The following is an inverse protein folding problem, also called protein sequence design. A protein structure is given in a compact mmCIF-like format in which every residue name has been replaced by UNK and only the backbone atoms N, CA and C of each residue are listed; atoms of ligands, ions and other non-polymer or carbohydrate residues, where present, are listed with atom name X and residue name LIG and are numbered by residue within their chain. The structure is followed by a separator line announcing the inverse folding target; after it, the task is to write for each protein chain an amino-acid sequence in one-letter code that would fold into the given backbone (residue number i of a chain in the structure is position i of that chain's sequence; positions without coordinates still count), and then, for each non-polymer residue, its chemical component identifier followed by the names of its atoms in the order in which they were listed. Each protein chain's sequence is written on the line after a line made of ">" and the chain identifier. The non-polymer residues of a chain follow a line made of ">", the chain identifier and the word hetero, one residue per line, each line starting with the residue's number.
data_IF_560214654406
#
_entry.id   IF_560214654406
#
_cell.length_a   1.000
_cell.length_b   1.000
_cell.length_c   1.000
_cell.angle_alpha   90.00
_cell.angle_beta   90.00
_cell.angle_gamma   90.00
#
_symmetry.space_group_name_H-M   'P 1'
#
loop_
_entity.id
_entity.type
_entity.pdbx_description
1 polymer ?
#
# COMPACT_ATOMS: atom_id res chain seq x y z
N UNK A 1 8.73 -13.71 11.88
CA UNK A 1 7.59 -12.47 11.58
C UNK A 1 5.98 -12.21 10.76
N UNK A 2 5.76 -11.11 11.62
CA UNK A 2 4.52 -10.98 10.29
C UNK A 2 5.03 -9.82 9.44
N UNK A 3 4.57 -10.24 7.64
CA UNK A 3 4.75 -8.97 6.69
C UNK A 3 3.81 -9.17 6.00
N UNK A 4 3.58 -8.86 5.04
CA UNK A 4 2.48 -8.33 3.67
C UNK A 4 1.27 -7.66 4.29
N UNK A 5 0.39 -7.71 3.91
CA UNK A 5 -1.04 -7.48 4.11
C UNK A 5 -1.61 -7.74 5.98
N UNK A 6 -1.02 -8.85 6.31
CA UNK A 6 -0.99 -8.94 8.08
C UNK A 6 -0.68 -8.16 8.80
N UNK A 7 0.96 -8.23 8.03
CA UNK A 7 1.75 -6.88 9.63
C UNK A 7 1.30 -5.59 9.37
N UNK A 8 0.98 -4.79 7.80
CA UNK A 8 0.39 -3.98 7.85
C UNK A 8 -0.87 -3.11 7.77
N UNK A 9 -1.61 -4.23 8.79
CA UNK A 9 -3.08 -4.29 8.68
C UNK A 9 -3.69 -3.93 7.34
N UNK A 10 -3.71 -4.61 6.27
CA UNK A 10 -4.15 -4.17 5.06
C UNK A 10 -5.47 -4.93 4.66
N UNK A 11 -5.26 -5.96 5.32
CA UNK A 11 -6.06 -7.36 4.71
C UNK A 11 -7.98 -6.81 4.70
N UNK A 12 -8.13 -7.53 3.39
CA UNK A 12 -9.72 -6.51 3.25
C UNK A 12 -10.71 -7.94 3.05
N UNK A 13 -11.96 -8.03 2.94
CA UNK A 13 -13.18 -8.87 3.34
C UNK A 13 -12.11 -9.81 2.27
N UNK A 14 -12.37 -11.11 1.89
CA UNK A 14 -12.04 -12.39 0.81
C UNK A 14 -10.67 -12.57 1.10
N UNK A 15 -10.16 -11.54 2.03
CA UNK A 15 -8.24 -12.39 2.03
C UNK A 15 -8.16 -13.51 2.82
N UNK A 16 -7.42 -14.62 2.65
CA UNK A 16 -7.87 -15.80 2.88
C UNK A 16 -6.10 -16.16 3.15
N UNK A 17 -5.16 -15.80 2.91
CA UNK A 17 -4.19 -16.19 2.30
C UNK A 17 -2.54 -14.71 3.17
N UNK A 18 -2.04 -15.32 4.32
CA UNK A 18 -1.49 -14.33 4.78
C UNK A 18 0.14 -14.72 5.30
N UNK A 19 1.02 -13.64 4.85
CA UNK A 19 2.85 -14.33 4.90
C UNK A 19 3.43 -14.05 6.17
N UNK A 20 4.14 -15.08 6.53
CA UNK A 20 5.34 -14.88 7.81
C UNK A 20 6.37 -15.22 7.02
N UNK A 21 7.66 -14.29 7.62
CA UNK A 21 9.10 -14.66 7.67
C UNK A 21 9.97 -15.60 8.66
N UNK A 22 10.67 -16.65 8.43
CA UNK A 22 11.34 -16.77 9.32
C UNK A 22 12.73 -16.64 9.12
N UNK A 23 13.44 -15.86 10.36
CA UNK A 23 15.06 -15.58 9.97
C UNK A 23 15.36 -16.74 10.62
N UNK A 24 16.28 -17.53 9.96
CA UNK A 24 17.38 -18.43 10.35
C UNK A 24 18.91 -17.69 10.71
N UNK A 25 19.75 -18.40 11.24
CA UNK A 25 20.79 -17.64 11.87
C UNK A 25 21.56 -17.88 10.80
N UNK A 26 21.84 -19.07 9.81
CA UNK A 26 22.48 -19.62 8.40
C UNK A 26 21.34 -19.52 7.63
N UNK A 27 22.46 -19.41 6.39
CA UNK A 27 21.55 -19.35 4.90
C UNK A 27 20.56 -20.36 4.86
N UNK A 28 19.00 -20.54 4.91
CA UNK A 28 18.62 -21.67 4.87
C UNK A 28 18.26 -22.76 3.65
N UNK A 29 18.19 -23.75 3.96
CA UNK A 29 18.43 -25.46 3.11
C UNK A 29 17.21 -25.98 3.16
N UNK A 30 17.56 -26.71 1.79
CA UNK A 30 16.30 -27.94 1.77
C UNK A 30 15.85 -28.59 2.94
N UNK A 31 17.29 -29.10 3.41
CA UNK A 31 16.94 -30.04 4.22
C UNK A 31 16.51 -29.91 5.86
N UNK A 32 16.56 -28.23 5.81
CA UNK A 32 16.39 -26.93 6.82
C UNK A 32 14.85 -27.03 6.39
N UNK A 33 14.05 -26.78 5.40
CA UNK A 33 12.90 -26.42 5.27
C UNK A 33 12.18 -27.83 5.37
N UNK A 34 12.32 -29.20 5.09
CA UNK A 34 12.13 -30.31 5.33
C UNK A 34 12.18 -30.85 6.30
N UNK A 35 12.84 -30.37 7.41
CA UNK A 35 12.96 -30.77 8.96
C UNK A 35 11.67 -29.93 9.84
N UNK A 36 11.64 -28.49 9.21
CA UNK A 36 10.77 -27.62 9.63
C UNK A 36 9.11 -28.29 9.75
N UNK A 37 9.05 -28.91 7.94
CA UNK A 37 7.84 -29.16 7.55
C UNK A 37 7.05 -30.51 8.26
N UNK A 38 8.24 -31.26 8.80
CA UNK A 38 8.42 -32.60 9.36
C UNK A 38 7.46 -32.33 10.89
N UNK A 39 8.05 -31.42 11.80
CA UNK A 39 8.18 -31.34 12.60
C UNK A 39 6.82 -30.34 12.78
N UNK A 40 6.59 -29.27 12.11
CA UNK A 40 5.78 -28.52 12.39
C UNK A 40 4.23 -29.04 12.58
N UNK A 41 3.59 -30.03 12.30
CA UNK A 41 2.17 -30.64 12.65
C UNK A 41 2.81 -31.44 13.69
N UNK A 42 3.17 -31.80 14.83
CA UNK A 42 3.19 -31.88 15.79
C UNK A 42 3.03 -31.02 17.07
N UNK A 43 3.84 -29.67 16.85
CA UNK A 43 4.14 -28.52 17.44
C UNK A 43 2.36 -27.90 17.29
N UNK A 44 1.66 -27.83 16.10
CA UNK A 44 0.55 -27.20 16.08
C UNK A 44 -0.21 -28.20 16.92
N UNK A 45 -0.38 -29.05 16.94
CA UNK A 45 -1.39 -30.19 17.73
C UNK A 45 -0.94 -29.67 19.12
N UNK A 46 0.35 -29.52 19.41
CA UNK A 46 0.51 -28.95 21.29
C UNK A 46 -0.38 -27.99 21.45
N UNK A 47 -0.39 -26.76 20.73
CA UNK A 47 -1.06 -25.73 20.97
C UNK A 47 -3.03 -25.15 20.01
N UNK A 48 -3.13 -26.24 19.55
CA UNK A 48 -4.36 -26.59 18.94
C UNK A 48 -4.61 -27.85 18.76
N UNK A 49 -5.37 -28.36 19.54
CA UNK A 49 -4.88 -29.72 19.41
C UNK A 49 -6.43 -30.32 18.71
N UNK A 50 -7.82 -29.09 19.14
CA UNK A 50 -8.59 -29.40 17.97
C UNK A 50 -8.82 -29.27 16.81
N UNK A 51 -7.75 -28.32 16.04
CA UNK A 51 -7.45 -27.82 14.75
C UNK A 51 -6.81 -28.98 13.89
N UNK A 52 -7.58 -28.78 12.74
CA UNK A 52 -6.60 -29.41 11.91
C UNK A 52 -5.56 -28.52 10.92
N UNK A 53 -4.58 -28.79 10.95
CA UNK A 53 -3.47 -28.10 9.57
C UNK A 53 -2.82 -28.98 8.81
N UNK A 54 -2.98 -28.69 7.44
CA UNK A 54 -2.58 -28.86 6.23
C UNK A 54 -0.87 -27.99 6.27
N UNK A 55 0.17 -28.60 6.29
CA UNK A 55 1.36 -28.30 6.24
C UNK A 55 1.97 -28.39 4.68
N UNK A 56 2.07 -28.00 3.77
CA UNK A 56 2.76 -27.71 2.50
C UNK A 56 4.24 -27.21 2.15
N UNK A 57 5.22 -28.36 1.68
CA UNK A 57 6.55 -27.56 1.71
C UNK A 57 7.11 -27.24 -0.33
N UNK A 58 7.31 -25.98 -0.15
CA UNK A 58 7.71 -25.07 -1.34
C UNK A 58 9.22 -24.90 -1.46
N UNK A 59 10.27 -25.71 -1.78
CA UNK A 59 11.36 -25.34 -1.54
C UNK A 59 12.07 -24.16 -2.84
N UNK A 60 11.15 -24.52 -4.13
CA UNK A 60 11.25 -23.26 -5.29
C UNK A 60 11.05 -22.30 -4.68
N UNK A 61 9.87 -22.30 -3.76
CA UNK A 61 10.18 -20.69 -3.21
C UNK A 61 10.43 -20.26 -1.98
N UNK A 62 11.47 -20.89 -1.06
CA UNK A 62 11.77 -20.94 -0.17
C UNK A 62 10.71 -21.01 1.22
N UNK A 63 9.89 -21.69 0.72
CA UNK A 63 8.23 -21.45 1.89
C UNK A 63 7.95 -23.27 1.94
N UNK A 64 6.70 -23.15 3.10
CA UNK A 64 6.11 -24.22 3.46
C UNK A 64 5.07 -23.35 3.39
N UNK A 65 3.70 -23.69 3.02
CA UNK A 65 2.19 -23.42 3.35
C UNK A 65 1.67 -24.55 4.86
N UNK A 66 0.93 -23.26 5.53
CA UNK A 66 0.41 -23.97 6.89
C UNK A 66 -1.43 -23.45 6.39
N UNK A 67 -2.21 -24.37 6.03
CA UNK A 67 -3.40 -23.78 5.76
C UNK A 67 -4.49 -24.75 7.27
N UNK A 68 -5.27 -24.20 7.43
CA UNK A 68 -6.52 -24.48 8.50
C UNK A 68 -7.44 -23.87 7.98
N UNK A 69 -8.60 -24.32 8.50
CA UNK A 69 -10.17 -24.01 7.45
C UNK A 69 -10.20 -23.23 6.60
N UNK A 70 -10.31 -22.24 6.17
CA UNK A 70 -10.24 -21.02 4.96
C UNK A 70 -9.13 -20.10 4.69
N UNK A 71 -8.10 -20.51 5.68
CA UNK A 71 -6.73 -19.65 5.62
C UNK A 71 -5.64 -20.17 5.27
N UNK A 72 -4.63 -19.49 4.37
CA UNK A 72 -3.37 -20.31 4.20
C UNK A 72 -2.91 -19.34 4.62
N UNK A 73 -1.66 -19.38 5.38
CA UNK A 73 -0.12 -18.65 5.97
C UNK A 73 1.02 -19.32 4.95
N UNK A 74 1.66 -18.68 3.87
CA UNK A 74 2.58 -18.47 3.27
C UNK A 74 4.08 -18.49 4.38
N UNK A 75 5.06 -19.52 4.69
CA UNK A 75 6.16 -19.00 5.74
C UNK A 75 7.43 -19.13 5.19
N UNK A 76 8.06 -18.13 4.89
CA UNK A 76 9.09 -17.58 3.65
C UNK A 76 10.32 -18.06 5.01
N UNK A 77 11.35 -18.94 4.35
CA UNK A 77 12.43 -19.03 5.04
C UNK A 77 13.74 -17.82 4.49
N UNK A 78 14.21 -17.24 5.39
CA UNK A 78 15.46 -16.64 4.72
C UNK A 78 16.48 -16.21 6.04
N UNK A 79 17.66 -15.28 5.63
CA UNK A 79 18.57 -15.19 6.54
C UNK A 79 19.26 -13.92 6.06
N UNK A 80 19.91 -13.12 7.05
CA UNK A 80 20.47 -11.61 6.86
C UNK A 80 21.87 -12.05 5.83
N UNK A 81 22.45 -13.08 5.99
CA UNK A 81 23.56 -13.79 5.17
C UNK A 81 23.05 -14.06 3.57
N UNK A 82 21.78 -13.52 3.22
CA UNK A 82 21.53 -13.86 2.27
C UNK A 82 21.83 -12.85 1.18
N UNK A 83 21.96 -11.69 2.33
CA UNK A 83 22.81 -10.32 1.20
C UNK A 83 24.53 -10.10 1.25
N UNK A 84 24.97 -10.97 1.48
CA UNK A 84 25.97 -10.80 1.46
C UNK A 84 26.32 -11.27 -0.07
N UNK A 85 27.06 -10.72 -1.01
CA UNK A 85 28.08 -11.49 -1.70
C UNK A 85 28.93 -12.42 -1.88
N UNK A 86 29.17 -13.38 -2.43
CA UNK A 86 30.67 -14.17 -1.62
C UNK A 86 31.32 -13.23 -2.47
N UNK A 87 32.71 -12.99 -1.80
CA UNK A 87 34.15 -11.98 -1.60
C UNK A 87 34.38 -13.06 -2.81
N UNK A 88 34.71 -12.90 -4.13
CA UNK A 88 35.74 -14.04 -5.00
C UNK A 88 37.25 -14.28 -4.02
N UNK A 89 37.22 -14.88 -4.25
CA UNK A 89 38.41 -15.35 -3.60
C UNK A 89 39.71 -14.57 -4.74
N UNK A 90 39.72 -13.68 -4.37
CA UNK A 90 40.95 -13.27 -5.02
C UNK A 90 42.41 -13.87 -4.66
N UNK A 91 42.87 -14.67 -6.04
CA UNK A 91 44.24 -14.92 -5.82
C UNK A 91 45.05 -14.19 -5.55
N UNK A 92 46.09 -14.28 -4.66
CA UNK A 92 47.18 -13.51 -4.30
C UNK A 92 48.51 -13.59 -5.09
N UNK A 93 48.42 -12.67 -6.09
CA UNK A 93 49.33 -12.38 -6.82
C UNK A 93 50.11 -11.11 -6.79
N UNK A 94 50.96 -10.95 -6.04
CA UNK A 94 52.17 -9.61 -5.32
C UNK A 94 52.16 -8.75 -6.85
N UNK A 95 52.10 -7.17 -7.11
CA UNK A 95 53.55 -6.50 -7.42
C UNK A 95 53.02 -5.16 -7.40
N UNK A 96 53.06 -4.25 -6.77
CA UNK A 96 54.06 -2.94 -7.18
C UNK A 96 53.41 -1.80 -6.98
N UNK A 97 53.06 -0.35 -5.90
CA UNK A 97 53.29 0.83 -6.20
C UNK A 97 52.09 1.85 -5.51
N UNK A 98 52.49 2.33 -4.58
CA UNK A 98 52.66 3.54 -4.08
C UNK A 98 51.56 4.63 -5.07
N UNK A 99 50.20 5.50 -4.42
CA UNK A 99 50.28 6.69 -3.97
C UNK A 99 48.78 7.30 -3.16
N UNK A 100 48.80 7.35 -1.60
CA UNK A 100 48.17 8.70 -0.88
C UNK A 100 46.94 9.23 -1.11
N UNK A 101 46.33 9.26 -0.42
CA UNK A 101 44.75 10.05 -0.06
C UNK A 101 43.49 10.25 0.57
N UNK A 102 44.16 10.59 1.65
CA UNK A 102 43.57 10.80 2.91
C UNK A 102 42.31 11.01 3.62
N UNK A 103 41.40 10.31 4.00
CA UNK A 103 40.14 10.55 4.96
C UNK A 103 40.02 9.25 5.95
N UNK A 104 40.11 9.25 7.61
CA UNK A 104 39.60 8.50 8.67
C UNK A 104 38.23 8.14 8.09
N UNK A 105 37.64 6.71 8.72
CA UNK A 105 36.65 6.98 10.05
C UNK A 105 37.32 5.85 10.76
N UNK A 106 36.81 5.92 12.65
CA UNK A 106 37.38 5.22 13.64
C UNK A 106 37.23 3.56 13.16
N UNK A 107 38.06 3.02 13.86
CA UNK A 107 37.56 1.62 14.06
C UNK A 107 37.29 0.85 14.72
N UNK A 108 36.01 -0.13 14.99
CA UNK A 108 35.74 -0.96 15.29
C UNK A 108 36.67 -2.38 14.58
N UNK A 109 37.34 -3.48 15.00
CA UNK A 109 37.99 -4.48 14.60
C UNK A 109 37.35 -5.20 14.50
N UNK A 110 36.44 -5.09 12.85
CA UNK A 110 35.92 -6.75 12.40
C UNK A 110 36.58 -7.92 12.24
N UNK A 111 36.66 -8.80 12.76
CA UNK A 111 37.35 -10.05 13.00
C UNK A 111 37.01 -10.77 11.36
N UNK A 112 37.80 -10.99 10.55
CA UNK A 112 37.48 -11.88 9.62
C UNK A 112 36.41 -13.32 10.20
N UNK A 113 35.23 -12.95 9.63
CA UNK A 113 34.73 -14.26 8.90
C UNK A 113 34.77 -14.91 8.43
N UNK A 114 35.69 -16.54 8.49
CA UNK A 114 35.78 -17.23 7.88
C UNK A 114 34.56 -18.17 7.49
N UNK A 115 33.62 -17.24 5.74
CA UNK A 115 32.94 -18.11 5.02
C UNK A 115 33.24 -19.04 4.70
N UNK A 116 32.60 -20.16 6.02
CA UNK A 116 32.56 -21.49 5.78
C UNK A 116 31.57 -21.84 4.21
N UNK A 117 32.12 -22.63 3.46
CA UNK A 117 31.28 -22.65 2.04
C UNK A 117 29.79 -22.75 2.14
N UNK A 118 29.01 -22.43 1.38
CA UNK A 118 27.86 -22.51 1.60
C UNK A 118 27.61 -24.04 1.11
N UNK A 119 26.31 -24.74 2.02
CA UNK A 119 25.50 -26.26 1.85
C UNK A 119 25.35 -26.00 0.00
N UNK A 120 25.40 -27.07 -0.47
CA UNK A 120 25.29 -27.74 -1.72
C UNK A 120 23.57 -27.52 -1.97
N UNK A 121 22.86 -27.45 -0.86
CA UNK A 121 21.19 -27.40 -1.22
C UNK A 121 20.50 -25.92 -0.48
N UNK A 122 21.44 -25.42 -0.48
CA UNK A 122 20.85 -23.48 -0.20
C UNK A 122 19.73 -22.93 -1.09
N UNK A 123 18.30 -22.45 -0.10
CA UNK A 123 17.40 -22.09 -0.71
C UNK A 123 17.39 -21.31 -1.80
N UNK A 124 16.58 -20.84 -3.00
CA UNK A 124 16.62 -20.03 -4.05
C UNK A 124 16.84 -18.86 -3.52
N UNK A 125 18.07 -18.04 -3.51
CA UNK A 125 18.72 -16.57 -3.55
C UNK A 125 17.64 -15.36 -3.43
N UNK A 126 16.89 -15.58 -4.41
CA UNK A 126 15.93 -14.59 -5.34
C UNK A 126 14.81 -14.56 -4.59
N UNK A 127 13.99 -15.82 -3.52
CA UNK A 127 13.04 -15.81 -2.99
C UNK A 127 13.51 -15.62 -1.04
N UNK A 128 14.73 -15.75 -1.01
CA UNK A 128 15.12 -15.35 0.10
C UNK A 128 15.50 -13.78 -0.13
N UNK A 129 15.95 -13.08 -0.72
CA UNK A 129 16.14 -11.80 -0.78
C UNK A 129 14.45 -11.19 -0.64
N UNK A 130 13.60 -11.47 -1.36
CA UNK A 130 12.39 -11.27 -1.82
C UNK A 130 11.65 -10.52 0.20
N UNK A 131 12.16 -11.91 0.39
CA UNK A 131 11.13 -12.53 2.08
C UNK A 131 11.95 -11.01 2.71
N UNK A 132 13.46 -10.36 2.50
CA UNK A 132 14.18 -9.80 3.33
C UNK A 132 13.45 -8.19 2.94
N UNK A 133 13.26 -8.25 1.76
CA UNK A 133 12.56 -6.90 1.02
C UNK A 133 10.97 -7.02 1.91
N UNK A 134 10.18 -7.76 1.85
CA UNK A 134 8.98 -8.01 2.56
C UNK A 134 9.24 -7.87 4.29
N UNK A 135 9.97 -7.61 4.63
CA UNK A 135 10.36 -7.77 6.49
C UNK A 135 10.72 -5.98 6.19
N UNK A 136 11.83 -5.24 4.97
CA UNK A 136 11.89 -4.10 5.68
C UNK A 136 10.76 -3.15 5.07
N UNK A 137 9.82 -3.56 3.98
CA UNK A 137 8.46 -2.96 3.95
C UNK A 137 7.59 -3.18 4.92
N UNK A 138 7.32 -4.35 5.45
CA UNK A 138 6.68 -4.43 7.01
C UNK A 138 7.01 -2.98 7.74
N UNK A 139 8.68 -3.41 8.27
CA UNK A 139 9.07 -2.25 8.89
C UNK A 139 9.07 -0.69 8.88
N UNK A 140 9.61 -0.41 7.55
CA UNK A 140 9.26 1.11 7.34
C UNK A 140 7.36 1.03 7.06
N UNK A 141 6.85 0.73 6.37
CA UNK A 141 5.30 1.15 7.08
C UNK A 141 4.67 0.81 8.15
N UNK A 142 5.00 -0.02 9.24
CA UNK A 142 4.79 0.17 10.65
C UNK A 142 5.36 1.75 11.09
N UNK A 143 6.43 2.30 10.62
CA UNK A 143 7.62 3.26 10.80
C UNK A 143 6.33 4.88 10.69
N UNK A 144 5.82 4.66 9.11
CA UNK A 144 5.59 5.98 8.38
C UNK A 144 4.17 5.85 7.89
N UNK A 145 3.55 4.76 7.53
CA UNK A 145 2.27 4.64 6.94
C UNK A 145 1.35 4.36 8.10
N UNK A 146 1.31 4.20 9.19
CA UNK A 146 0.70 3.12 10.26
C UNK A 146 0.07 4.54 11.22
N UNK A 147 0.82 5.49 11.66
CA UNK A 147 0.29 6.43 12.52
C UNK A 147 0.05 7.66 11.50
N UNK A 148 0.05 7.40 10.48
CA UNK A 148 -0.32 8.56 9.32
C UNK A 148 -2.23 8.96 8.99
N UNK A 149 -2.34 9.60 9.49
CA UNK A 149 -4.30 9.72 9.78
C UNK A 149 -4.66 9.57 8.08
N UNK A 150 -5.44 8.67 7.67
CA UNK A 150 -6.38 8.48 6.54
C UNK A 150 -5.51 7.03 6.03
N UNK A 151 -4.06 7.40 5.92
CA UNK A 151 -3.07 6.78 5.19
C UNK A 151 -3.63 5.20 4.68
N UNK A 152 -3.48 4.28 6.07
CA UNK A 152 -4.25 2.50 5.83
C UNK A 152 -5.38 2.68 5.61
N UNK A 153 -6.65 3.71 5.53
CA UNK A 153 -7.87 3.45 5.26
C UNK A 153 -7.70 3.63 3.43
N UNK A 154 -6.94 4.74 3.25
CA UNK A 154 -7.00 5.28 1.96
C UNK A 154 -5.95 3.85 1.10
N UNK A 155 -5.17 3.20 1.78
CA UNK A 155 -4.28 2.28 1.02
C UNK A 155 -5.58 1.00 0.75
N UNK A 156 -6.06 0.74 1.63
CA UNK A 156 -7.32 -0.27 1.59
C UNK A 156 -8.20 -0.22 0.23
N UNK A 157 -9.06 0.91 0.76
CA UNK A 157 -10.10 1.63 -0.70
C UNK A 157 -9.32 1.28 -1.96
N UNK A 158 -8.03 1.66 -1.91
CA UNK A 158 -6.96 1.69 -3.25
C UNK A 158 -6.63 0.30 -3.52
N UNK A 159 -6.46 -0.82 -3.01
CA UNK A 159 -6.16 -2.24 -3.16
C UNK A 159 -7.55 -2.71 -3.59
N UNK A 160 -8.71 -2.28 -2.91
CA UNK A 160 -9.67 -2.54 -3.33
C UNK A 160 -10.08 -2.48 -5.12
N UNK A 161 -10.11 -0.71 -5.32
CA UNK A 161 -9.57 -0.30 -6.88
C UNK A 161 -8.76 -1.32 -7.29
N UNK A 162 -7.67 -1.53 -7.32
CA UNK A 162 -7.19 -2.36 -8.06
C UNK A 162 -7.07 -3.79 -8.33
N UNK A 163 -8.20 -4.13 -7.36
CA UNK A 163 -8.81 -5.65 -7.76
C UNK A 163 -9.78 -5.47 -8.56
N UNK A 164 -10.65 -4.49 -8.02
CA UNK A 164 -12.04 -4.32 -9.60
C UNK A 164 -11.86 -3.71 -10.38
N UNK A 165 -10.63 -2.73 -11.08
CA UNK A 165 -10.89 -2.06 -12.09
C UNK A 165 -9.19 -3.00 -12.51
N UNK A 166 -9.24 -3.17 -13.53
CA UNK A 166 -8.02 -4.02 -14.65
C UNK A 166 -6.55 -2.97 -15.13
N UNK A 167 -7.39 -2.02 -15.04
CA UNK A 167 -6.56 -0.55 -15.46
C UNK A 167 -4.89 -0.14 -14.92
N UNK A 168 -5.76 -0.65 -13.04
CA UNK A 168 -4.95 -0.38 -11.94
C UNK A 168 -3.97 -1.29 -11.45
N UNK A 169 -4.33 -2.49 -11.97
CA UNK A 169 -3.62 -4.13 -11.56
C UNK A 169 -2.17 -3.73 -11.34
N UNK A 170 -1.45 -3.12 -12.63
CA UNK A 170 0.03 -3.03 -12.87
C UNK A 170 0.72 -2.47 -11.49
N UNK A 171 -0.10 -1.49 -11.11
CA UNK A 171 0.15 -0.95 -9.88
C UNK A 171 0.60 -1.42 -8.77
N UNK A 172 1.76 -2.07 -8.76
CA UNK A 172 1.77 -2.99 -7.55
C UNK A 172 1.65 -2.50 -6.34
N UNK A 173 1.56 -3.76 -5.37
CA UNK A 173 0.87 -3.15 -4.07
C UNK A 173 1.67 -2.54 -2.99
N UNK A 174 3.32 -2.67 -3.19
CA UNK A 174 4.48 -1.78 -2.67
C UNK A 174 4.88 -0.47 -3.13
N UNK A 175 4.34 -0.19 -4.38
CA UNK A 175 4.35 1.11 -5.05
C UNK A 175 2.66 1.71 -4.68
N UNK A 176 1.99 0.89 -4.56
CA UNK A 176 0.30 1.76 -3.84
C UNK A 176 1.02 2.59 -2.22
N UNK A 177 1.43 1.48 -1.60
CA UNK A 177 1.84 1.59 0.03
C UNK A 177 2.72 3.19 -0.01
N UNK A 178 3.70 3.30 -0.81
CA UNK A 178 4.69 4.18 -0.96
C UNK A 178 4.35 5.52 -1.60
N UNK A 179 3.28 5.38 -3.08
CA UNK A 179 2.73 6.72 -3.05
C UNK A 179 1.85 7.09 -2.04
N UNK A 180 1.11 5.89 -1.61
CA UNK A 180 -0.28 6.78 -0.58
C UNK A 180 0.35 7.37 0.44
N UNK A 181 0.94 6.80 1.01
CA UNK A 181 2.28 7.59 2.11
C UNK A 181 2.84 8.78 2.11
N UNK A 182 3.49 8.82 1.07
CA UNK A 182 4.46 9.95 0.31
C UNK A 182 3.45 10.84 0.17
N UNK A 183 1.77 10.89 -0.41
CA UNK A 183 1.04 11.71 -0.86
C UNK A 183 0.44 12.32 0.20
N UNK A 184 0.53 12.00 1.10
CA UNK A 184 -0.47 12.24 2.42
C UNK A 184 0.51 12.58 3.42
N UNK A 185 2.06 12.40 3.76
CA UNK A 185 2.92 12.81 4.27
C UNK A 185 3.06 14.49 3.98
N UNK A 186 2.43 14.66 2.75
CA UNK A 186 3.18 16.23 2.09
C UNK A 186 2.05 17.06 2.10
N UNK A 187 0.99 16.24 2.48
CA UNK A 187 -0.35 17.63 2.85
C UNK A 187 -0.13 18.49 3.83
N UNK A 188 0.89 18.15 4.93
CA UNK A 188 1.42 20.01 6.17
C UNK A 188 0.13 19.66 6.88
N UNK A 189 -1.08 18.80 6.89
CA UNK A 189 -1.72 18.86 8.18
C UNK A 189 -2.52 17.48 8.20
N UNK A 190 -3.35 16.81 9.19
CA UNK A 190 -4.18 15.08 8.76
C UNK A 190 -4.90 15.83 8.20
N UNK A 191 -5.14 14.86 7.27
CA UNK A 191 -6.70 14.74 5.86
C UNK A 191 -7.49 13.58 6.42
N UNK A 192 -8.87 14.24 6.02
CA UNK A 192 -9.96 12.94 5.99
C UNK A 192 -9.52 12.28 5.53
N UNK A 193 -10.36 10.81 5.38
CA UNK A 193 -10.03 9.94 4.15
C UNK A 193 -11.09 10.16 2.87
N UNK A 194 -12.03 11.10 2.77
CA UNK A 194 -11.78 11.53 1.38
C UNK A 194 -11.29 12.52 0.78
N UNK A 195 -10.36 13.49 1.46
CA UNK A 195 -9.61 14.62 1.23
C UNK A 195 -8.20 13.72 0.61
N UNK A 196 -7.73 12.70 1.79
CA UNK A 196 -6.48 11.63 1.34
C UNK A 196 -6.88 11.00 -0.13
N UNK A 197 -7.98 10.39 -0.30
CA UNK A 197 -8.12 9.55 -1.47
C UNK A 197 -8.58 10.65 -2.53
N UNK A 198 -8.73 12.07 -2.32
CA UNK A 198 -8.69 13.10 -3.78
C UNK A 198 -7.44 13.20 -3.79
N UNK A 199 -6.32 13.56 -2.93
CA UNK A 199 -5.06 13.78 -3.23
C UNK A 199 -4.66 13.24 -3.72
N UNK A 200 -4.73 11.59 -3.60
CA UNK A 200 -4.26 10.53 -4.06
C UNK A 200 -4.14 10.37 -5.39
N UNK A 201 -5.62 10.99 -6.00
CA UNK A 201 -6.10 10.57 -7.60
C UNK A 201 -5.37 12.02 -8.34
N UNK A 202 -5.35 13.29 -7.48
CA UNK A 202 -4.80 14.64 -7.77
C UNK A 202 -3.19 14.09 -7.90
N UNK A 203 -2.29 13.80 -7.43
CA UNK A 203 -1.28 12.99 -7.66
C UNK A 203 -1.27 12.24 -8.65
N UNK A 204 -1.79 11.03 -8.92
CA UNK A 204 -1.99 10.30 -9.93
C UNK A 204 -2.05 11.20 -11.44
N UNK A 205 -2.94 11.66 -11.64
CA UNK A 205 -3.78 12.62 -12.36
C UNK A 205 -3.20 13.44 -12.87
N UNK A 206 -2.11 13.97 -11.84
CA UNK A 206 -0.91 15.07 -12.53
C UNK A 206 0.28 14.25 -13.22
N UNK A 207 0.09 12.93 -13.27
CA UNK A 207 1.35 12.33 -13.93
C UNK A 207 2.23 11.99 -13.32
N UNK A 208 2.31 11.75 -12.22
CA UNK A 208 3.58 11.29 -11.74
C UNK A 208 4.12 9.98 -11.72
N UNK A 209 3.28 9.15 -12.27
CA UNK A 209 3.41 7.68 -12.88
C UNK A 209 4.14 7.73 -14.65
N UNK A 210 3.98 8.93 -15.49
CA UNK A 210 4.46 8.94 -16.39
C UNK A 210 6.14 9.20 -17.02
N UNK A 211 6.39 8.58 -18.35
CA UNK A 211 7.79 8.50 -18.05
C UNK A 211 7.95 10.35 -18.74
N UNK A 212 9.64 10.34 -17.26
CA UNK A 212 10.14 11.35 -16.95
C UNK A 212 9.38 12.32 -15.30
N UNK A 213 8.40 11.77 -15.09
CA UNK A 213 8.74 11.93 -13.62
C UNK A 213 9.50 11.86 -12.74
N UNK A 214 9.80 12.01 -11.65
CA UNK A 214 10.68 11.89 -10.31
C UNK A 214 10.77 10.39 -10.37
N UNK A 215 9.72 9.50 -10.57
CA UNK A 215 9.16 8.66 -10.11
C UNK A 215 8.60 7.99 -8.51
N UNK A 216 8.94 7.05 -8.40
CA UNK A 216 8.88 6.34 -7.07
C UNK A 216 10.08 5.85 -6.59
N UNK A 217 10.72 6.81 -5.72
CA UNK A 217 12.04 5.97 -5.10
C UNK A 217 11.68 4.70 -3.72
N UNK A 218 12.26 3.73 -3.88
CA UNK A 218 11.91 2.83 -2.77
C UNK A 218 12.96 3.20 -1.70
N UNK A 219 12.35 3.54 -0.43
CA UNK A 219 12.86 3.91 0.76
C UNK A 219 14.24 2.67 1.57
N UNK A 220 13.35 1.63 1.03
CA UNK A 220 13.64 0.11 1.76
C UNK A 220 15.15 -0.29 1.12
N UNK A 221 15.75 0.38 -0.34
CA UNK A 221 16.95 -0.37 -1.32
C UNK A 221 17.99 0.71 -0.67
N UNK A 222 19.00 -0.02 -1.16
CA UNK A 222 20.17 0.47 -0.58
C UNK A 222 20.57 1.41 -2.15
N UNK A 223 20.51 1.08 -3.24
CA UNK A 223 20.58 1.33 -4.79
C UNK A 223 19.28 1.95 -4.95
N UNK A 224 19.22 3.01 -5.77
CA UNK A 224 18.23 3.63 -5.99
C UNK A 224 17.28 2.86 -7.17
N UNK A 225 16.24 2.22 -6.61
CA UNK A 225 15.22 1.66 -7.17
C UNK A 225 13.92 2.62 -7.43
N UNK A 226 13.61 2.27 -8.45
CA UNK A 226 12.10 3.01 -8.94
C UNK A 226 10.91 1.75 -8.83
N UNK A 227 10.25 1.66 -7.29
CA UNK A 227 9.48 1.02 -6.86
C UNK A 227 8.21 0.54 -8.28
N UNK A 228 8.05 1.05 -9.18
CA UNK A 228 7.36 1.31 -10.33
C UNK A 228 7.84 1.40 -11.47
N UNK A 229 9.05 0.83 -11.41
CA UNK A 229 9.94 0.49 -12.86
C UNK A 229 9.53 -0.58 -13.78
N UNK A 230 8.60 -1.58 -13.00
CA UNK A 230 8.32 -2.51 -14.17
C UNK A 230 7.06 -2.84 -14.96
N UNK A 231 6.51 -1.37 -14.51
CA UNK A 231 5.08 -0.76 -15.61
C UNK A 231 5.62 -0.15 -16.86
N UNK A 232 4.93 -0.67 -17.79
CA UNK A 232 5.26 -0.05 -19.03
C UNK A 232 4.99 1.19 -19.52
N UNK A 233 5.48 1.80 -20.44
CA UNK A 233 4.54 2.98 -20.71
C UNK A 233 3.25 3.19 -20.64
N UNK A 234 2.41 2.43 -21.39
CA UNK A 234 1.11 2.55 -21.89
C UNK A 234 0.12 1.98 -20.35
N UNK A 235 0.65 1.01 -19.80
CA UNK A 235 0.19 1.21 -18.24
C UNK A 235 0.23 2.25 -17.22
N UNK A 236 1.13 3.18 -17.41
CA UNK A 236 1.43 4.61 -16.62
C UNK A 236 0.64 5.12 -16.97
N UNK A 237 0.44 5.38 -18.83
CA UNK A 237 -1.03 6.09 -19.19
C UNK A 237 -2.23 5.87 -18.67
N UNK A 238 -2.56 4.82 -18.79
CA UNK A 238 -3.96 4.47 -19.09
C UNK A 238 -3.84 4.53 -17.32
N UNK A 239 -3.35 3.92 -16.12
CA UNK A 239 -3.95 4.95 -15.35
C UNK A 239 -3.95 5.78 -14.90
N UNK A 240 -3.05 7.08 -15.26
CA UNK A 240 -3.03 8.41 -14.95
C UNK A 240 -4.22 8.96 -15.53
N UNK A 241 -4.54 8.23 -17.25
CA UNK A 241 -6.05 8.38 -17.36
C UNK A 241 -7.33 8.05 -16.73
N UNK A 242 -7.61 7.40 -15.99
CA UNK A 242 -8.35 6.40 -15.25
C UNK A 242 -8.23 7.44 -14.05
N UNK A 243 -7.33 7.46 -13.54
CA UNK A 243 -7.08 8.80 -12.12
C UNK A 243 -7.72 9.88 -12.51
N UNK A 244 -7.64 11.00 -13.79
CA UNK A 244 -7.82 12.11 -14.22
C UNK A 244 -9.47 12.24 -14.32
N UNK A 245 -10.08 10.70 -14.70
CA UNK A 245 -11.26 10.41 -15.04
C UNK A 245 -12.00 10.56 -13.51
N UNK A 246 -11.40 9.63 -12.65
CA UNK A 246 -12.01 9.45 -11.55
C UNK A 246 -11.81 10.37 -10.48
N UNK A 247 -11.21 11.61 -10.40
CA UNK A 247 -10.90 12.23 -10.11
C UNK A 247 -11.78 13.63 -10.33
N UNK A 248 -12.76 13.63 -11.88
CA UNK A 248 -13.46 14.20 -11.93
C UNK A 248 -14.28 14.10 -11.42
N UNK A 249 -14.84 12.50 -11.38
CA UNK A 249 -15.93 11.92 -10.45
C UNK A 249 -16.14 12.42 -9.54
N UNK A 250 -15.14 12.30 -8.59
CA UNK A 250 -15.02 13.31 -7.25
C UNK A 250 -15.54 14.17 -7.16
N UNK A 251 -14.62 15.41 -8.04
CA UNK A 251 -15.31 16.53 -8.63
C UNK A 251 -16.86 16.93 -8.37
N UNK A 252 -17.17 16.01 -9.13
CA UNK A 252 -18.51 16.27 -9.64
C UNK A 252 -19.38 14.93 -8.33
N UNK A 253 -19.36 15.08 -7.11
CA UNK A 253 -19.50 14.86 -6.03
C UNK A 253 -20.58 12.75 -6.29
N UNK A 254 -19.93 12.23 -7.71
CA UNK A 254 -19.47 10.73 -7.86
C UNK A 254 -19.01 9.95 -7.55
N UNK A 255 -18.39 9.92 -6.60
CA UNK A 255 -17.43 9.15 -5.35
C UNK A 255 -17.99 7.80 -5.51
N UNK A 256 -19.01 7.37 -5.22
CA UNK A 256 -19.52 6.37 -5.51
C UNK A 256 -19.46 5.66 -6.42
N UNK A 257 -19.40 6.24 -7.63
CA UNK A 257 -18.88 4.99 -8.62
C UNK A 257 -17.49 4.72 -8.80
N UNK A 258 -16.41 5.82 -8.73
CA UNK A 258 -15.09 5.61 -8.31
C UNK A 258 -14.69 4.34 -7.37
N UNK A 259 -15.75 3.98 -6.21
CA UNK A 259 -15.65 2.91 -5.48
C UNK A 259 -16.43 1.62 -5.22
N UNK A 260 -17.14 2.31 -6.82
CA UNK A 260 -17.59 0.65 -7.02
C UNK A 260 -19.16 0.42 -6.47
N UNK A 261 -19.89 1.44 -5.75
CA UNK A 261 -20.89 1.55 -4.62
C UNK A 261 -21.84 2.33 -4.99
N UNK A 262 -23.11 2.15 -4.24
CA UNK A 262 -24.30 2.80 -4.52
C UNK A 262 -24.31 4.18 -4.02
N UNK A 263 -25.11 5.11 -4.56
CA UNK A 263 -25.07 6.40 -4.42
C UNK A 263 -25.46 5.97 -2.74
N UNK A 264 -25.13 6.82 -1.67
CA UNK A 264 -25.88 6.78 0.20
C UNK A 264 -26.93 7.86 0.15
N UNK A 265 -27.94 7.67 0.29
CA UNK A 265 -29.05 8.54 0.41
C UNK A 265 -28.68 9.98 1.19
N UNK A 266 -29.02 10.79 1.21
CA UNK A 266 -28.35 12.04 1.57
C UNK A 266 -28.79 12.32 2.93
N UNK A 267 -27.67 12.99 3.84
CA UNK A 267 -27.37 12.61 5.38
C UNK A 267 -28.97 14.38 5.31
N UNK A 268 -29.74 13.01 6.83
CA UNK A 268 -30.88 13.35 7.27
C UNK A 268 -30.88 14.42 7.73
N UNK A 269 -29.70 15.35 8.16
CA UNK A 269 -29.36 16.60 8.82
C UNK A 269 -28.59 17.26 7.98
N UNK A 270 -29.17 18.48 7.78
CA UNK A 270 -28.48 19.42 6.90
C UNK A 270 -27.62 20.40 7.57
N UNK A 271 -26.56 20.12 8.21
CA UNK A 271 -25.83 20.80 8.24
C UNK A 271 -25.64 22.20 7.75
N UNK A 272 -25.83 23.58 8.80
CA UNK A 272 -25.40 24.49 7.98
C UNK A 272 -24.27 25.27 7.24
N UNK A 273 -23.84 24.29 6.33
CA UNK A 273 -23.38 24.22 5.49
C UNK A 273 -23.19 24.24 3.95
N UNK A 274 -24.64 25.64 3.60
CA UNK A 274 -25.02 25.54 2.46
C UNK A 274 -24.40 26.91 1.69
N UNK A 275 -23.54 26.25 1.05
CA UNK A 275 -23.15 26.53 -0.72
C UNK A 275 -23.14 25.90 -1.43
N UNK A 276 -24.35 25.12 -2.16
CA UNK A 276 -24.80 24.08 -3.39
C UNK A 276 -24.49 25.24 -4.52
N UNK A 277 -23.06 25.07 -5.05
CA UNK A 277 -23.06 25.02 -6.50
C UNK A 277 -23.90 25.13 -6.98
N UNK A 278 -25.39 25.84 -7.83
CA UNK A 278 -26.10 25.34 -8.88
C UNK A 278 -25.89 24.29 -9.73
N UNK A 279 -26.53 23.50 -9.90
CA UNK A 279 -26.35 22.24 -10.98
C UNK A 279 -27.31 23.19 -12.16
N UNK A 280 -26.52 23.74 -13.20
CA UNK A 280 -27.17 23.59 -14.51
C UNK A 280 -27.75 22.20 -15.17
N UNK A 281 -28.82 21.70 -15.03
CA UNK A 281 -28.78 20.59 -15.58
C UNK A 281 -30.45 20.92 -16.76
N UNK A 282 -29.67 21.18 -18.04
CA UNK A 282 -30.76 20.96 -19.20
C UNK A 282 -31.18 19.98 -19.52
N UNK A 283 -32.08 19.23 -18.82
CA UNK A 283 -33.28 18.26 -19.17
C UNK A 283 -34.29 18.47 -18.58
N UNK A 284 -35.08 18.91 -19.75
CA UNK A 284 -36.68 19.16 -19.45
C UNK A 284 -37.20 17.87 -19.10
N UNK A 285 -38.00 17.97 -17.96
CA UNK A 285 -39.73 17.53 -18.49
C UNK A 285 -40.13 18.45 -16.81
N UNK A 286 -41.51 19.07 -17.55
CA UNK A 286 -41.99 19.84 -16.00
C UNK A 286 -43.12 19.04 -15.82
N UNK A 287 -43.04 19.20 -14.43
CA UNK A 287 -44.83 20.03 -13.89
C UNK A 287 -44.61 20.97 -13.00
N UNK A 288 -45.15 22.76 -13.77
CA UNK A 288 -45.42 23.75 -13.09
C UNK A 288 -46.43 23.68 -12.08
N UNK A 289 -46.54 24.05 -10.84
CA UNK A 289 -47.24 24.07 -9.60
C UNK A 289 -46.94 25.04 -8.45
N UNK A 290 -47.22 26.31 -9.20
CA UNK A 290 -48.06 27.54 -7.83
C UNK A 290 -46.66 28.26 -7.35
N UNK A 291 -45.90 29.06 -7.88
CA UNK A 291 -45.71 30.65 -7.49
C UNK A 291 -47.15 31.73 -7.76
N UNK A 292 -48.18 31.48 -6.55
CA UNK A 292 -48.82 32.94 -6.23
C UNK A 292 -49.45 33.21 -5.29
N UNK A 293 -49.06 33.90 -4.67
CA UNK A 293 -49.31 34.93 -3.52
C UNK A 293 -48.67 36.21 -3.49
N UNK A 294 -49.52 37.35 -4.64
CA UNK A 294 -48.33 38.56 -4.54
C UNK A 294 -49.78 39.24 -3.96
N UNK A 295 -48.88 40.23 -3.15
CA UNK A 295 -49.25 41.83 -2.89
C UNK A 295 -51.24 42.12 -3.01
N UNK A 296 -52.09 41.94 -1.51
CA UNK A 296 -53.25 42.89 -0.91
C UNK A 296 -52.97 43.42 -0.04
N UNK A 297 -52.71 44.42 0.62
CA UNK A 297 -53.38 45.75 1.05
C UNK A 297 -52.11 46.96 1.22
N UNK A 298 -52.44 47.92 0.28
CA UNK A 298 -52.20 48.95 0.93
C UNK A 298 -53.43 49.77 1.59
N UNK A 299 -53.49 50.21 2.47
CA UNK A 299 -54.65 51.93 2.62
C UNK A 299 -55.92 51.68 2.52
N UNK A 300 -56.23 51.83 3.51
CA UNK A 300 -57.73 52.43 3.41
C UNK A 300 -57.77 53.40 4.90
N UNK A 301 -57.45 54.93 4.54
CA UNK A 301 -57.43 55.85 5.43
C UNK A 301 -58.60 56.03 5.55
N UNK A 302 -58.95 56.46 7.71
CA UNK A 302 -59.44 57.56 7.81
C UNK A 302 -59.57 58.02 9.36
N UNK A 303 -59.79 59.22 9.63
CA UNK A 303 -58.90 59.90 10.81
C UNK A 303 -60.16 60.07 11.41
N UNK A 304 -60.09 60.45 12.51
CA UNK A 304 -60.68 61.13 13.58
C UNK A 304 -61.08 60.37 15.11
N UNK A 305 -60.59 60.52 16.25
CA UNK A 305 -60.49 62.29 16.95
C UNK A 305 -59.77 61.83 18.13
N UNK A 306 -58.93 63.22 18.42
CA UNK A 306 -58.40 63.66 19.34
C UNK A 306 -59.06 63.76 21.15
N UNK A 307 -58.27 64.42 21.96
CA UNK A 307 -59.37 63.99 23.59
C UNK A 307 -59.53 62.80 24.57
N UNK A 308 -58.98 62.49 25.94
CA UNK A 308 -58.45 63.53 26.63
C UNK A 308 -57.51 62.86 27.37
#
# INVERSE_FOLDING_TARGET
>A
MRVGNLAKGLLLSGDNHVCLVVLCAEKPTRSLLNKVAEILPAQLKIVAPEDTYNVGKHPESAALTVSGGSVTVSVTLTSPLMRETPKPAVAADNAGQQQQGAAQPQTTPATPAVTKPDPPDVLPKAKCLEALAALRHAKWFQARATSLQSCVMVIRIMRDLCNRVPTWGPLNPWALELLTEKVISTAGGPLSPGEALRRLLECVAGGILLPGSPGLSDPCEKEPVDAIGNMTAQQREDITASAQHALRLVAFRQIHKVLGMEQLPPPKYKGRYGRKRRRDNSNGEGTDSEASKKDKKAEEIKMETDSK
#
